data_IF_838482993394
#
_entry.id   IF_838482993394
#
_cell.length_a   1.000
_cell.length_b   1.000
_cell.length_c   1.000
_cell.angle_alpha   90.00
_cell.angle_beta   90.00
_cell.angle_gamma   90.00
#
_symmetry.space_group_name_H-M   'P 1'
#
loop_
_entity.id
_entity.type
_entity.pdbx_description
1 polymer ?
#
# COMPACT_ATOMS: atom_id res chain seq x y z
N UNK A 1 19.33 -59.66 -26.43
CA UNK A 1 20.08 -58.50 -26.88
C UNK A 1 21.10 -57.92 -26.03
N UNK A 2 22.15 -59.42 -25.66
CA UNK A 2 23.28 -59.61 -25.33
C UNK A 2 24.37 -59.35 -25.86
N UNK A 3 24.76 -58.11 -26.53
CA UNK A 3 26.25 -58.15 -27.25
C UNK A 3 26.99 -56.75 -26.77
N UNK A 4 28.24 -56.91 -26.01
CA UNK A 4 29.08 -55.54 -26.22
C UNK A 4 29.83 -56.13 -27.12
N UNK A 5 31.02 -54.38 -26.95
CA UNK A 5 32.55 -54.76 -27.87
C UNK A 5 32.95 -55.62 -27.31
N UNK A 6 33.42 -56.29 -29.03
CA UNK A 6 34.23 -57.58 -28.35
C UNK A 6 33.86 -58.65 -28.41
N UNK A 7 31.82 -58.92 -28.47
CA UNK A 7 31.90 -60.75 -28.33
C UNK A 7 30.70 -60.45 -29.46
N UNK A 8 30.44 -61.65 -29.87
CA UNK A 8 29.47 -62.10 -31.22
C UNK A 8 28.41 -62.65 -30.50
N UNK A 9 27.15 -61.38 -30.89
CA UNK A 9 26.23 -60.99 -30.64
C UNK A 9 25.72 -59.70 -30.34
N UNK A 10 24.54 -59.35 -30.84
CA UNK A 10 24.17 -58.15 -30.84
C UNK A 10 23.37 -57.55 -31.77
N UNK A 11 22.86 -56.34 -31.94
CA UNK A 11 22.48 -55.28 -32.93
C UNK A 11 22.42 -55.54 -34.37
N UNK A 12 24.29 -55.67 -34.31
CA UNK A 12 24.91 -55.67 -35.50
C UNK A 12 24.72 -57.13 -36.18
N UNK A 13 25.12 -58.46 -35.26
CA UNK A 13 25.27 -59.31 -35.71
C UNK A 13 23.73 -60.30 -36.85
N UNK A 14 22.69 -59.38 -35.36
CA UNK A 14 21.49 -59.49 -36.15
C UNK A 14 21.14 -58.50 -37.67
N UNK A 15 21.15 -58.10 -37.52
CA UNK A 15 21.12 -56.86 -38.96
C UNK A 15 21.89 -58.20 -40.32
N UNK A 16 23.13 -58.19 -39.68
CA UNK A 16 23.70 -59.47 -41.19
C UNK A 16 22.91 -59.98 -41.06
N UNK A 17 22.44 -61.08 -40.22
CA UNK A 17 21.59 -62.05 -40.50
C UNK A 17 20.34 -62.21 -41.28
N UNK A 18 19.70 -60.80 -41.10
CA UNK A 18 18.72 -60.28 -41.79
C UNK A 18 18.63 -59.51 -42.82
N UNK A 19 19.52 -59.40 -43.02
CA UNK A 19 20.28 -58.32 -44.55
C UNK A 19 20.32 -56.96 -44.07
N UNK A 20 20.19 -56.47 -43.60
CA UNK A 20 19.36 -55.53 -42.93
C UNK A 20 20.38 -54.50 -41.99
N UNK A 21 21.02 -53.08 -42.95
CA UNK A 21 22.11 -51.78 -42.43
C UNK A 21 21.57 -51.90 -40.65
N UNK A 22 22.70 -52.08 -39.72
CA UNK A 22 22.65 -51.72 -38.32
C UNK A 22 21.80 -50.21 -38.07
N UNK A 23 21.87 -49.46 -38.54
CA UNK A 23 21.39 -48.17 -38.26
C UNK A 23 20.21 -48.09 -38.37
N UNK A 24 19.33 -48.91 -39.80
CA UNK A 24 17.62 -49.28 -40.32
C UNK A 24 17.76 -49.76 -38.58
N UNK A 25 17.60 -50.61 -38.16
CA UNK A 25 17.28 -51.55 -37.08
C UNK A 25 17.48 -50.65 -35.74
N UNK A 26 18.16 -50.13 -35.83
CA UNK A 26 18.46 -48.99 -34.71
C UNK A 26 17.19 -48.34 -34.79
N UNK A 27 16.58 -47.54 -35.98
CA UNK A 27 15.65 -46.55 -35.94
C UNK A 27 14.00 -48.03 -35.85
N UNK A 28 14.14 -48.79 -36.16
CA UNK A 28 13.31 -49.76 -36.00
C UNK A 28 12.86 -50.00 -34.53
N UNK A 29 13.96 -50.31 -33.39
CA UNK A 29 13.98 -50.15 -32.03
C UNK A 29 13.87 -49.17 -31.31
N UNK A 30 14.13 -47.65 -31.96
CA UNK A 30 13.56 -46.74 -31.09
C UNK A 30 12.26 -46.08 -31.41
N UNK A 31 11.50 -46.61 -32.69
CA UNK A 31 10.26 -46.38 -32.69
C UNK A 31 9.12 -47.38 -32.02
N UNK A 32 9.85 -48.34 -32.15
CA UNK A 32 9.17 -49.86 -31.51
C UNK A 32 8.86 -49.00 -29.84
N UNK A 33 10.01 -49.10 -29.40
CA UNK A 33 10.14 -48.08 -27.95
C UNK A 33 9.12 -46.77 -27.61
N UNK A 34 8.63 -46.28 -28.37
CA UNK A 34 7.72 -44.66 -28.26
C UNK A 34 6.27 -45.64 -28.49
N UNK A 35 6.29 -46.27 -29.99
CA UNK A 35 5.16 -47.30 -30.39
C UNK A 35 4.60 -48.03 -28.62
N UNK A 36 5.49 -48.82 -28.00
CA UNK A 36 4.98 -49.67 -26.97
C UNK A 36 4.66 -48.73 -25.81
N UNK A 37 5.23 -47.78 -25.61
CA UNK A 37 5.03 -46.25 -24.78
C UNK A 37 3.21 -45.86 -24.81
N UNK A 38 3.54 -45.23 -26.12
CA UNK A 38 1.97 -44.94 -26.67
C UNK A 38 0.80 -45.60 -26.88
N UNK A 39 1.20 -47.13 -26.76
CA UNK A 39 0.27 -47.77 -27.06
C UNK A 39 0.10 -48.10 -28.89
N UNK A 40 0.49 -49.64 -29.14
CA UNK A 40 0.34 -50.13 -30.33
C UNK A 40 -1.10 -49.90 -31.30
N UNK A 41 -0.91 -49.14 -32.54
CA UNK A 41 -2.00 -49.36 -32.94
C UNK A 41 -2.06 -49.57 -34.29
N UNK A 42 -3.14 -49.45 -34.99
CA UNK A 42 -3.28 -49.59 -36.48
C UNK A 42 -2.85 -48.60 -37.61
N UNK A 43 -2.95 -47.39 -36.91
CA UNK A 43 -2.06 -46.07 -37.20
C UNK A 43 -0.93 -45.46 -37.36
N UNK A 44 -0.31 -46.64 -36.72
CA UNK A 44 1.30 -46.64 -36.40
C UNK A 44 2.27 -47.41 -36.94
N UNK A 45 1.45 -48.79 -37.87
CA UNK A 45 1.78 -49.72 -38.81
C UNK A 45 3.05 -49.06 -39.53
N UNK A 46 2.77 -47.95 -40.40
CA UNK A 46 3.73 -47.82 -41.38
C UNK A 46 4.67 -46.40 -41.00
N UNK A 47 4.43 -45.92 -39.57
CA UNK A 47 4.83 -44.79 -39.04
C UNK A 47 6.14 -44.79 -38.56
N UNK A 48 6.93 -45.98 -38.44
CA UNK A 48 8.40 -46.43 -37.60
C UNK A 48 9.17 -45.10 -37.32
N UNK A 49 9.22 -44.38 -39.52
CA UNK A 49 10.49 -43.19 -39.31
C UNK A 49 9.94 -42.19 -38.28
N UNK A 50 8.49 -41.55 -38.12
CA UNK A 50 8.30 -41.19 -37.49
C UNK A 50 8.42 -41.69 -35.95
N UNK A 51 8.17 -42.23 -35.43
CA UNK A 51 8.42 -42.87 -34.38
C UNK A 51 10.07 -42.77 -33.92
N UNK A 52 10.70 -43.28 -34.76
CA UNK A 52 12.09 -43.13 -34.46
C UNK A 52 12.79 -41.85 -34.24
N UNK A 53 11.93 -40.93 -34.98
CA UNK A 53 12.38 -39.26 -34.53
C UNK A 53 11.93 -38.64 -33.59
N UNK A 54 10.75 -39.09 -32.85
CA UNK A 54 9.69 -39.36 -31.59
C UNK A 54 10.78 -39.05 -30.31
N UNK A 55 11.13 -40.68 -30.39
CA UNK A 55 12.48 -40.85 -29.82
C UNK A 55 13.64 -40.11 -29.22
N UNK A 56 13.53 -39.27 -30.37
CA UNK A 56 14.68 -37.52 -29.81
C UNK A 56 14.22 -36.61 -28.73
N UNK A 57 12.41 -36.72 -28.40
CA UNK A 57 12.47 -36.13 -27.55
C UNK A 57 12.15 -36.87 -25.58
N UNK A 58 12.13 -36.49 -25.02
CA UNK A 58 11.79 -36.54 -23.50
C UNK A 58 10.57 -37.35 -23.31
N UNK A 59 10.52 -39.05 -23.01
CA UNK A 59 9.18 -39.38 -22.99
C UNK A 59 8.18 -38.95 -22.79
N UNK A 60 7.93 -37.63 -21.87
CA UNK A 60 6.93 -37.05 -21.70
C UNK A 60 6.09 -36.46 -22.85
N UNK A 61 6.98 -36.33 -23.53
CA UNK A 61 6.62 -35.36 -25.25
C UNK A 61 6.30 -36.71 -25.85
N UNK A 62 6.04 -37.71 -25.36
CA UNK A 62 6.15 -39.23 -27.34
C UNK A 62 4.43 -39.23 -27.12
N UNK A 63 3.46 -39.00 -26.64
CA UNK A 63 1.99 -39.26 -26.07
C UNK A 63 1.68 -37.78 -27.37
N UNK A 64 1.82 -37.18 -26.71
CA UNK A 64 1.35 -35.79 -27.06
C UNK A 64 2.07 -35.28 -28.90
N UNK A 65 3.20 -36.15 -29.26
CA UNK A 65 3.92 -35.87 -30.20
C UNK A 65 3.70 -36.91 -31.40
N UNK A 66 3.36 -37.72 -30.84
CA UNK A 66 2.30 -39.05 -31.44
C UNK A 66 0.80 -38.38 -32.54
N UNK A 67 0.25 -38.21 -30.91
CA UNK A 67 -1.32 -37.99 -31.48
C UNK A 67 -1.33 -36.66 -32.52
N UNK A 68 -0.41 -35.63 -32.15
CA UNK A 68 -0.33 -34.26 -33.05
C UNK A 68 0.30 -34.51 -34.48
N UNK A 69 1.00 -35.30 -34.77
CA UNK A 69 1.61 -35.77 -35.58
C UNK A 69 0.71 -36.58 -36.93
N UNK A 70 -0.22 -37.57 -35.96
CA UNK A 70 -0.77 -37.97 -36.69
C UNK A 70 -2.51 -37.43 -37.54
N UNK A 71 -2.78 -36.44 -36.23
CA UNK A 71 -3.39 -35.32 -36.46
C UNK A 71 -3.12 -34.28 -37.73
N UNK A 72 -1.93 -34.00 -37.81
CA UNK A 72 -1.33 -33.20 -38.92
C UNK A 72 -0.97 -33.98 -40.14
N UNK A 73 -1.35 -35.56 -40.23
CA UNK A 73 -0.81 -36.12 -41.39
C UNK A 73 0.19 -35.89 -42.11
N UNK A 74 1.46 -35.13 -40.69
CA UNK A 74 2.75 -35.23 -41.74
C UNK A 74 3.78 -36.47 -42.29
N UNK A 75 4.59 -36.01 -42.89
CA UNK A 75 5.16 -36.58 -43.46
C UNK A 75 6.23 -37.15 -42.48
N UNK A 76 7.69 -38.08 -42.85
CA UNK A 76 8.79 -38.27 -41.92
C UNK A 76 9.60 -37.19 -41.74
N UNK A 77 9.69 -36.70 -43.18
CA UNK A 77 10.90 -35.13 -43.11
C UNK A 77 9.92 -34.46 -42.35
N UNK A 78 8.60 -34.17 -41.95
CA UNK A 78 8.19 -32.97 -41.83
C UNK A 78 7.89 -32.97 -40.12
N UNK A 79 7.74 -34.50 -39.26
CA UNK A 79 7.95 -34.70 -38.27
C UNK A 79 9.45 -35.00 -37.78
N UNK A 80 10.51 -35.22 -38.56
CA UNK A 80 11.75 -34.87 -38.42
C UNK A 80 12.34 -33.40 -38.10
N UNK A 81 11.60 -32.51 -39.02
CA UNK A 81 12.06 -31.24 -38.80
C UNK A 81 11.31 -30.70 -37.43
N UNK A 82 10.15 -30.92 -37.00
CA UNK A 82 9.45 -30.33 -36.13
C UNK A 82 10.14 -31.37 -35.08
N UNK A 83 11.16 -32.13 -35.26
CA UNK A 83 11.61 -32.78 -33.68
C UNK A 83 13.20 -31.74 -33.70
N UNK A 84 13.51 -31.23 -34.70
CA UNK A 84 14.98 -30.63 -34.08
C UNK A 84 14.46 -29.22 -34.01
N UNK A 85 13.27 -28.53 -34.17
CA UNK A 85 12.28 -27.59 -33.59
C UNK A 85 12.31 -27.66 -31.97
N UNK A 86 11.13 -28.60 -31.85
CA UNK A 86 11.43 -28.48 -30.67
C UNK A 86 12.51 -29.21 -29.24
N UNK A 87 13.11 -29.55 -30.29
CA UNK A 87 14.81 -30.09 -28.89
C UNK A 87 15.54 -28.76 -28.75
N UNK A 88 15.28 -27.68 -29.22
CA UNK A 88 15.47 -25.88 -28.46
C UNK A 88 14.84 -25.55 -26.81
N UNK A 89 13.85 -26.36 -26.98
CA UNK A 89 13.33 -26.30 -25.33
C UNK A 89 14.01 -26.57 -24.65
N UNK A 90 13.89 -25.86 -23.49
CA UNK A 90 15.15 -26.06 -22.46
C UNK A 90 14.73 -27.58 -21.13
N UNK A 91 13.47 -27.35 -21.22
CA UNK A 91 12.83 -28.34 -20.24
C UNK A 91 11.41 -29.26 -21.07
N UNK A 92 11.12 -30.34 -20.88
CA UNK A 92 10.28 -31.17 -20.93
C UNK A 92 8.73 -30.62 -21.56
N UNK A 93 8.52 -29.07 -21.05
CA UNK A 93 7.16 -28.84 -21.38
C UNK A 93 7.59 -27.61 -22.33
N UNK A 94 8.35 -27.08 -22.86
CA UNK A 94 9.20 -25.91 -23.38
C UNK A 94 9.42 -27.47 -24.92
N UNK A 95 10.13 -28.06 -24.93
CA UNK A 95 10.05 -29.07 -25.82
C UNK A 95 8.61 -29.57 -26.60
N UNK A 96 7.95 -30.00 -25.27
CA UNK A 96 6.30 -30.49 -26.02
C UNK A 96 5.80 -29.29 -26.47
N UNK A 97 5.56 -28.21 -26.07
CA UNK A 97 5.13 -26.73 -26.40
C UNK A 97 5.55 -26.52 -27.63
N UNK A 98 6.60 -26.47 -28.22
CA UNK A 98 7.53 -26.38 -29.34
C UNK A 98 6.99 -27.42 -30.64
N UNK A 99 6.85 -28.51 -30.40
CA UNK A 99 6.38 -29.64 -30.86
C UNK A 99 5.02 -30.07 -31.22
N UNK A 100 4.00 -28.93 -30.19
CA UNK A 100 2.74 -29.33 -30.79
C UNK A 100 2.44 -27.43 -31.27
N UNK A 101 3.32 -27.08 -31.69
CA UNK A 101 3.17 -25.27 -31.87
C UNK A 101 2.67 -24.47 -31.21
N UNK A 102 2.54 -24.95 -29.84
CA UNK A 102 1.76 -24.24 -29.23
C UNK A 102 2.70 -22.89 -28.76
N UNK A 103 3.93 -22.88 -28.86
CA UNK A 103 5.29 -21.63 -28.57
C UNK A 103 5.57 -21.56 -29.62
N UNK A 104 6.54 -20.23 -30.24
CA UNK A 104 7.47 -20.31 -31.00
C UNK A 104 9.33 -20.18 -30.46
N UNK A 105 9.73 -20.49 -30.77
CA UNK A 105 11.47 -20.21 -30.38
C UNK A 105 11.47 -18.21 -29.85
N UNK A 106 11.51 -17.89 -30.85
CA UNK A 106 10.80 -16.23 -30.54
C UNK A 106 10.13 -15.91 -29.52
N UNK A 107 9.34 -16.57 -29.16
CA UNK A 107 7.84 -16.55 -28.13
C UNK A 107 8.61 -16.83 -26.99
N UNK A 108 9.50 -17.93 -26.67
CA UNK A 108 10.45 -18.21 -25.79
C UNK A 108 11.61 -17.49 -24.97
N UNK A 109 12.52 -16.99 -26.40
CA UNK A 109 13.22 -15.74 -26.26
C UNK A 109 12.73 -14.57 -25.65
N UNK A 110 11.34 -14.15 -25.84
CA UNK A 110 10.76 -13.09 -25.21
C UNK A 110 10.31 -13.05 -24.10
N UNK A 111 10.17 -14.53 -23.13
CA UNK A 111 9.39 -14.69 -21.81
C UNK A 111 10.99 -14.52 -21.58
N UNK A 112 11.71 -14.90 -22.06
CA UNK A 112 13.16 -15.18 -21.11
C UNK A 112 13.92 -13.59 -20.91
N UNK A 113 13.78 -12.36 -21.59
CA UNK A 113 13.98 -11.38 -21.43
C UNK A 113 13.20 -10.54 -20.61
N UNK A 114 11.56 -11.07 -20.35
CA UNK A 114 10.70 -10.21 -19.35
C UNK A 114 11.35 -11.17 -18.43
N UNK A 115 11.43 -12.45 -17.91
CA UNK A 115 12.03 -13.02 -16.80
C UNK A 115 13.10 -12.53 -16.27
N UNK A 116 14.12 -11.68 -17.00
CA UNK A 116 15.17 -11.51 -16.42
C UNK A 116 15.03 -9.60 -16.45
N UNK A 117 14.30 -9.01 -16.97
CA UNK A 117 14.08 -7.42 -16.68
C UNK A 117 13.56 -7.37 -15.57
N UNK A 118 11.92 -8.25 -15.62
CA UNK A 118 11.03 -8.07 -13.70
C UNK A 118 11.64 -8.21 -12.61
N UNK A 119 13.03 -9.47 -13.04
CA UNK A 119 13.93 -10.01 -11.59
C UNK A 119 14.29 -8.29 -11.38
N UNK A 120 15.14 -7.61 -12.75
CA UNK A 120 15.87 -6.57 -12.42
C UNK A 120 15.22 -5.13 -11.95
N UNK A 121 13.70 -5.11 -12.11
CA UNK A 121 13.00 -3.79 -12.05
C UNK A 121 12.58 -4.30 -10.42
N UNK A 122 12.61 -5.23 -9.59
CA UNK A 122 12.09 -5.80 -8.01
C UNK A 122 13.53 -5.25 -7.68
N UNK A 123 13.16 -4.36 -6.13
CA UNK A 123 13.51 -3.92 -5.47
C UNK A 123 14.13 -4.46 -4.22
N UNK A 124 13.12 -5.26 -3.71
CA UNK A 124 13.32 -6.76 -2.50
C UNK A 124 13.23 -7.76 -2.65
N UNK A 125 14.41 -8.03 -2.30
CA UNK A 125 15.28 -9.31 -2.48
C UNK A 125 14.49 -10.65 -2.29
N UNK A 126 13.80 -10.36 -1.52
CA UNK A 126 12.64 -11.61 -1.79
C UNK A 126 10.90 -11.89 -2.32
N UNK A 127 11.00 -10.81 -3.02
CA UNK A 127 10.09 -10.29 -4.06
C UNK A 127 11.28 -11.33 -5.20
N UNK A 128 12.16 -10.66 -5.39
CA UNK A 128 13.26 -11.45 -6.71
C UNK A 128 13.30 -12.84 -6.52
N UNK A 129 13.38 -13.45 -5.28
CA UNK A 129 13.51 -14.77 -4.77
C UNK A 129 11.85 -15.26 -5.27
N UNK A 130 10.90 -14.98 -4.71
CA UNK A 130 9.26 -15.42 -5.06
C UNK A 130 8.88 -15.71 -6.97
N UNK A 131 9.59 -14.55 -7.67
CA UNK A 131 9.56 -14.27 -9.06
C UNK A 131 10.36 -15.09 -9.73
N UNK A 132 11.22 -15.79 -9.26
CA UNK A 132 12.01 -16.82 -9.84
C UNK A 132 11.62 -18.37 -9.24
N UNK A 133 10.97 -18.64 -8.49
CA UNK A 133 10.37 -19.72 -7.79
C UNK A 133 8.93 -20.27 -8.68
N UNK A 134 8.19 -18.45 -9.09
CA UNK A 134 6.72 -18.94 -9.62
C UNK A 134 7.44 -19.56 -11.02
N UNK A 135 8.70 -18.78 -11.64
CA UNK A 135 8.60 -18.90 -12.86
C UNK A 135 9.75 -19.82 -13.45
N UNK A 136 9.68 -20.90 -12.28
CA UNK A 136 11.02 -22.08 -12.12
C UNK A 136 9.43 -23.42 -12.15
N UNK A 137 8.52 -23.15 -11.11
CA UNK A 137 7.51 -23.73 -11.04
C UNK A 137 6.29 -23.85 -12.30
N UNK A 138 6.10 -22.72 -12.76
CA UNK A 138 4.82 -22.64 -14.17
C UNK A 138 5.66 -23.16 -15.40
N UNK A 139 6.81 -22.52 -15.34
CA UNK A 139 7.76 -22.99 -16.45
C UNK A 139 6.92 -22.31 -18.01
N UNK A 140 6.23 -20.60 -17.79
CA UNK A 140 5.55 -20.32 -18.90
C UNK A 140 6.19 -20.62 -20.01
N UNK A 141 4.85 -20.52 -21.21
CA UNK A 141 5.19 -20.75 -22.60
C UNK A 141 4.24 -19.59 -23.08
N UNK A 142 3.52 -18.16 -22.45
CA UNK A 142 3.29 -17.75 -23.01
C UNK A 142 3.72 -16.18 -22.54
N UNK A 143 3.90 -15.47 -22.69
CA UNK A 143 4.23 -14.24 -22.55
C UNK A 143 3.45 -13.28 -21.82
N UNK A 144 1.95 -13.45 -22.45
CA UNK A 144 0.92 -13.15 -21.74
C UNK A 144 0.51 -13.29 -20.26
N UNK A 145 0.81 -14.81 -19.70
CA UNK A 145 0.93 -15.28 -18.24
C UNK A 145 1.79 -14.39 -17.53
N UNK A 146 3.44 -13.91 -17.87
CA UNK A 146 4.12 -13.50 -17.60
C UNK A 146 4.54 -12.04 -17.04
N UNK A 147 3.22 -11.43 -18.11
CA UNK A 147 2.73 -9.92 -17.89
C UNK A 147 2.07 -10.35 -17.16
N UNK A 148 0.55 -10.87 -16.73
CA UNK A 148 -0.57 -10.72 -15.79
C UNK A 148 0.61 -11.29 -14.49
N UNK A 149 1.49 -11.95 -14.04
CA UNK A 149 1.74 -11.87 -13.02
C UNK A 149 2.85 -10.81 -12.75
N UNK A 150 3.43 -10.37 -13.69
CA UNK A 150 4.10 -9.32 -13.37
C UNK A 150 3.58 -7.99 -12.32
N UNK A 151 2.30 -8.04 -13.35
CA UNK A 151 1.50 -6.49 -12.54
C UNK A 151 1.40 -7.22 -11.38
N UNK A 152 0.92 -8.68 -10.92
CA UNK A 152 0.99 -8.86 -9.49
C UNK A 152 2.00 -8.44 -8.42
N UNK A 153 2.79 -8.58 -9.16
CA UNK A 153 4.48 -7.84 -8.58
C UNK A 153 4.76 -6.94 -8.38
N UNK A 154 4.13 -6.34 -9.17
CA UNK A 154 4.33 -4.48 -9.13
C UNK A 154 3.27 -4.10 -8.90
N UNK A 155 2.11 -4.52 -8.12
CA UNK A 155 1.10 -4.27 -7.37
C UNK A 155 1.37 -4.42 -5.95
N UNK A 156 2.26 -6.09 -5.16
CA UNK A 156 3.07 -5.88 -4.29
C UNK A 156 4.08 -4.86 -3.93
N UNK A 157 4.75 -4.12 -4.67
CA UNK A 157 5.46 -3.55 -4.64
C UNK A 157 5.04 -2.44 -4.38
N UNK A 158 4.55 -1.86 -5.09
CA UNK A 158 3.92 -0.38 -4.91
C UNK A 158 3.08 -0.72 -3.40
N UNK A 159 2.31 -1.57 -3.31
CA UNK A 159 1.78 -1.40 -1.83
C UNK A 159 2.85 -1.56 -0.68
N UNK A 160 3.71 -2.44 -0.58
CA UNK A 160 5.02 -1.80 0.59
C UNK A 160 5.59 -0.80 0.65
N UNK A 161 5.91 -0.17 -0.52
CA UNK A 161 6.86 1.21 -0.49
C UNK A 161 5.95 2.06 -0.11
N UNK A 162 4.66 1.99 -0.27
CA UNK A 162 3.49 3.24 0.43
C UNK A 162 3.72 2.55 1.92
N UNK A 163 3.63 1.64 2.61
CA UNK A 163 3.96 0.75 3.89
C UNK A 163 4.44 1.55 4.71
N UNK A 164 6.02 1.65 3.80
CA UNK A 164 7.36 2.31 4.59
C UNK A 164 7.23 3.61 4.40
N UNK A 165 6.65 4.20 3.32
CA UNK A 165 6.42 5.65 3.62
C UNK A 165 5.71 6.17 4.48
N UNK A 166 4.50 5.47 4.75
CA UNK A 166 3.47 5.82 5.70
C UNK A 166 4.01 5.29 7.22
N UNK A 167 4.95 4.67 7.32
CA UNK A 167 5.38 4.47 8.60
C UNK A 167 6.42 5.71 8.68
N UNK A 168 7.85 5.65 7.99
CA UNK A 168 8.60 6.90 8.23
C UNK A 168 7.96 8.01 8.33
N UNK A 169 6.69 8.47 7.93
CA UNK A 169 5.75 9.68 8.17
C UNK A 169 5.41 9.92 9.30
N UNK A 170 4.84 8.24 10.43
CA UNK A 170 4.53 8.40 11.45
C UNK A 170 5.69 8.58 12.31
N UNK A 171 6.98 8.37 11.75
CA UNK A 171 8.09 8.45 13.28
C UNK A 171 8.42 10.06 12.89
N UNK A 172 8.40 11.01 12.10
CA UNK A 172 8.52 12.23 11.72
C UNK A 172 7.45 13.41 12.81
N UNK A 173 6.18 12.75 12.14
CA UNK A 173 5.35 12.96 12.95
C UNK A 173 5.10 13.91 14.02
N UNK A 174 4.03 14.76 13.96
CA UNK A 174 3.69 15.32 15.84
C UNK A 174 3.74 14.59 16.70
N UNK A 175 4.02 14.85 18.00
CA UNK A 175 4.17 13.65 18.82
C UNK A 175 2.69 13.84 19.28
N UNK A 176 1.73 12.70 19.73
CA UNK A 176 0.34 12.47 20.77
C UNK A 176 0.48 11.75 22.07
N UNK A 177 0.61 12.02 22.93
CA UNK A 177 0.74 11.17 24.02
C UNK A 177 -0.93 10.74 24.72
N UNK A 178 -0.84 9.13 25.19
CA UNK A 178 -2.42 8.86 25.75
C UNK A 178 -2.16 9.16 27.18
N UNK A 179 -2.68 10.16 27.48
CA UNK A 179 -2.60 10.85 29.00
C UNK A 179 -3.64 12.16 29.02
N UNK A 180 -3.84 12.31 30.12
CA UNK A 180 -4.95 13.03 30.56
C UNK A 180 -4.54 14.35 30.65
N UNK A 181 -5.23 15.65 30.43
CA UNK A 181 -4.62 16.66 30.54
C UNK A 181 -3.75 17.35 31.58
N UNK A 182 -3.73 16.66 33.03
CA UNK A 182 -3.76 17.42 34.45
C UNK A 182 -2.33 16.65 34.48
N UNK A 183 -1.91 15.35 34.08
CA UNK A 183 -0.71 14.55 34.11
C UNK A 183 0.37 14.96 33.10
N UNK A 184 -0.34 15.38 31.99
CA UNK A 184 0.47 15.84 30.81
C UNK A 184 0.76 17.23 30.82
N UNK A 185 0.12 18.05 30.67
CA UNK A 185 0.49 19.79 31.05
C UNK A 185 1.51 20.34 32.11
N UNK A 186 2.18 19.43 32.98
CA UNK A 186 2.80 19.40 33.99
C UNK A 186 4.02 19.20 33.68
N UNK A 187 4.11 18.41 32.67
CA UNK A 187 5.42 18.21 32.50
C UNK A 187 6.15 18.70 31.09
N UNK A 188 4.97 19.50 30.30
CA UNK A 188 5.25 19.91 29.06
C UNK A 188 6.09 21.72 29.68
N UNK A 189 7.22 21.61 28.89
CA UNK A 189 7.55 23.34 28.86
C UNK A 189 6.60 24.10 28.41
N UNK A 190 7.16 26.15 28.59
CA UNK A 190 5.99 26.92 27.96
C UNK A 190 5.79 26.73 26.45
N UNK A 191 5.25 27.06 26.00
CA UNK A 191 4.70 27.29 24.63
C UNK A 191 4.41 28.45 24.08
N UNK A 192 4.77 28.55 22.54
CA UNK A 192 4.11 30.18 22.05
C UNK A 192 2.74 29.67 21.62
N UNK A 193 2.55 28.81 21.56
CA UNK A 193 0.99 28.71 21.06
C UNK A 193 0.14 27.75 21.75
N UNK A 194 -1.08 27.69 22.76
CA UNK A 194 -1.79 27.07 23.12
C UNK A 194 -3.35 27.39 22.63
N UNK A 195 -3.07 25.96 21.46
CA UNK A 195 -3.79 25.85 20.37
C UNK A 195 -5.20 24.59 20.94
N UNK A 196 -6.16 24.47 21.23
CA UNK A 196 -6.90 23.41 21.43
C UNK A 196 -8.46 23.59 21.48
N UNK A 197 -9.58 22.47 21.41
CA UNK A 197 -10.98 22.43 21.95
C UNK A 197 -11.13 21.33 22.90
N UNK A 198 -11.56 21.85 23.75
CA UNK A 198 -11.61 21.28 25.29
C UNK A 198 -13.29 20.15 24.72
N UNK A 199 -13.14 19.85 25.77
CA UNK A 199 -14.87 19.00 25.72
C UNK A 199 -16.11 19.82 26.19
N UNK A 200 -16.71 19.87 25.54
CA UNK A 200 -18.01 21.53 26.09
C UNK A 200 -19.25 20.69 27.13
N UNK A 201 -19.82 21.55 27.31
CA UNK A 201 -20.42 21.17 28.20
C UNK A 201 -21.55 20.28 28.34
N UNK A 202 -21.50 19.58 26.64
CA UNK A 202 -22.15 18.08 26.51
C UNK A 202 -21.82 16.99 26.72
N UNK A 203 -20.42 17.53 27.05
CA UNK A 203 -19.07 16.32 27.20
C UNK A 203 -18.29 15.81 28.64
N UNK A 204 -18.92 17.12 29.85
CA UNK A 204 -18.93 17.26 30.71
C UNK A 204 -19.83 17.75 32.04
N UNK A 205 -19.76 16.38 32.68
CA UNK A 205 -20.99 16.44 33.79
C UNK A 205 -20.73 18.41 34.70
N UNK A 206 -20.06 18.78 34.98
CA UNK A 206 -19.55 20.08 35.55
C UNK A 206 -18.73 20.74 34.64
N UNK A 207 -19.29 21.62 34.01
CA UNK A 207 -18.55 22.88 32.97
C UNK A 207 -17.74 23.53 33.86
N UNK A 208 -18.32 24.31 34.97
CA UNK A 208 -17.87 25.33 35.61
C UNK A 208 -16.29 24.92 36.39
N UNK A 209 -16.27 23.30 36.90
CA UNK A 209 -14.78 22.90 37.92
C UNK A 209 -13.90 22.68 36.69
N UNK A 210 -14.71 22.15 35.62
CA UNK A 210 -14.05 21.57 34.56
C UNK A 210 -13.01 23.14 34.17
N UNK A 211 -13.83 24.12 34.01
CA UNK A 211 -12.68 25.33 33.62
C UNK A 211 -12.20 25.86 34.44
N UNK A 212 -12.41 26.08 35.87
CA UNK A 212 -11.35 26.43 36.58
C UNK A 212 -10.51 25.37 37.38
N UNK A 213 -10.37 24.15 36.69
CA UNK A 213 -9.40 23.27 37.03
C UNK A 213 -8.33 23.79 35.76
N UNK A 214 -8.25 23.38 35.00
CA UNK A 214 -7.73 22.68 33.32
C UNK A 214 -7.01 24.22 32.70
N UNK A 215 -7.95 25.21 32.75
CA UNK A 215 -7.52 26.23 31.99
C UNK A 215 -6.70 27.52 33.01
N UNK A 216 -6.40 27.48 33.99
CA UNK A 216 -5.31 27.67 34.37
C UNK A 216 -4.09 26.95 34.18
N UNK A 217 -3.97 26.15 34.58
CA UNK A 217 -2.87 25.10 34.06
C UNK A 217 -2.46 24.84 32.45
N UNK A 218 -3.44 25.36 31.92
CA UNK A 218 -3.25 25.72 30.64
C UNK A 218 -2.43 26.95 30.01
N UNK A 219 -3.41 27.86 30.73
CA UNK A 219 -2.77 29.24 30.20
C UNK A 219 -1.12 29.40 30.83
N UNK A 220 -0.65 28.70 32.03
CA UNK A 220 0.23 28.60 32.83
C UNK A 220 1.74 28.26 31.57
N UNK A 221 1.19 27.57 30.68
CA UNK A 221 2.01 27.02 29.98
C UNK A 221 2.59 28.17 28.59
N UNK A 222 2.00 28.95 28.66
CA UNK A 222 1.78 29.77 27.25
C UNK A 222 3.00 31.34 28.04
N UNK A 223 3.60 30.72 26.70
CA UNK A 223 4.90 32.28 26.94
C UNK A 223 4.65 33.59 27.22
N UNK A 224 5.22 34.23 27.65
CA UNK A 224 4.75 35.81 27.67
C UNK A 224 4.23 36.18 26.55
N UNK A 225 5.48 35.69 25.41
CA UNK A 225 5.26 36.16 23.95
C UNK A 225 4.25 35.59 23.10
N UNK A 226 3.56 34.70 23.79
CA UNK A 226 2.92 33.74 23.29
C UNK A 226 1.46 33.72 23.17
N UNK A 227 0.15 33.40 22.39
CA UNK A 227 -0.88 32.89 22.56
C UNK A 227 -1.82 31.87 23.25
N UNK A 228 -3.26 32.03 23.43
CA UNK A 228 -3.84 30.92 23.23
C UNK A 228 -5.10 31.49 22.43
N UNK A 229 -5.49 30.02 22.03
CA UNK A 229 -6.92 30.01 21.23
C UNK A 229 -7.90 28.95 21.88
N UNK A 230 -9.07 28.58 22.58
CA UNK A 230 -9.47 27.99 23.21
C UNK A 230 -10.69 27.67 22.56
N UNK A 231 -11.17 26.91 21.66
CA UNK A 231 -12.51 26.51 21.18
C UNK A 231 -13.54 26.12 21.88
N UNK A 232 -14.29 26.53 22.08
CA UNK A 232 -15.68 26.40 23.31
C UNK A 232 -17.38 26.42 22.37
N UNK A 233 -17.96 25.53 23.24
CA UNK A 233 -19.77 26.02 22.77
C UNK A 233 -19.79 27.30 22.99
N UNK A 234 -20.87 27.64 21.98
CA UNK A 234 -21.60 28.70 21.94
C UNK A 234 -22.77 28.54 22.94
N UNK A 235 -22.74 27.98 23.87
CA UNK A 235 -24.06 27.73 24.48
C UNK A 235 -23.81 28.80 26.24
N UNK A 236 -24.99 29.56 26.42
CA UNK A 236 -24.56 30.80 27.61
C UNK A 236 -23.98 30.13 28.71
N UNK A 237 -24.13 28.79 29.44
CA UNK A 237 -23.44 28.41 30.63
C UNK A 237 -22.17 28.10 30.51
N UNK A 238 -21.53 27.59 29.10
CA UNK A 238 -20.41 27.27 29.00
C UNK A 238 -19.48 28.58 28.78
N UNK A 239 -19.90 29.75 27.97
CA UNK A 239 -19.58 30.81 28.09
C UNK A 239 -19.14 31.66 29.14
N UNK A 240 -20.34 31.58 30.04
CA UNK A 240 -20.39 32.11 31.72
C UNK A 240 -19.14 31.65 32.39
N UNK A 241 -18.79 30.09 32.72
CA UNK A 241 -17.98 29.40 33.34
C UNK A 241 -16.88 29.57 32.73
N UNK A 242 -16.25 29.64 31.46
CA UNK A 242 -14.75 30.12 31.27
C UNK A 242 -14.36 31.27 31.56
N UNK A 243 -15.27 32.47 30.58
CA UNK A 243 -14.98 33.90 31.08
C UNK A 243 -15.01 34.37 33.18
N UNK A 244 -15.88 33.62 33.64
CA UNK A 244 -15.84 33.82 35.08
C UNK A 244 -14.47 33.02 35.73
N UNK A 245 -14.20 32.08 34.91
CA UNK A 245 -12.29 31.96 35.47
C UNK A 245 -11.60 32.35 35.17
N UNK A 246 -11.66 33.53 33.49
CA UNK A 246 -10.15 34.12 33.59
C UNK A 246 -11.08 34.66 32.01
N UNK A 247 -11.00 36.11 31.98
CA UNK A 247 -11.18 36.89 30.87
C UNK A 247 -10.93 36.88 29.58
N UNK A 248 -10.54 36.49 28.21
CA UNK A 248 -9.87 36.74 27.01
C UNK A 248 -9.92 38.12 27.19
N UNK A 249 -8.79 37.71 26.08
CA UNK A 249 -8.62 39.31 25.60
C UNK A 249 -9.31 39.64 24.44
N UNK A 250 -9.66 38.77 24.01
CA UNK A 250 -11.38 38.80 22.65
C UNK A 250 -12.04 37.39 22.64
N UNK A 251 -13.06 37.88 22.43
CA UNK A 251 -13.92 36.59 21.85
C UNK A 251 -14.40 36.62 19.98
N UNK A 252 -13.78 35.48 19.77
CA UNK A 252 -13.80 35.05 18.43
C UNK A 252 -14.86 34.75 18.11
N UNK A 253 -14.97 34.35 16.94
CA UNK A 253 -16.26 33.47 16.34
C UNK A 253 -16.28 32.98 15.26
N UNK A 254 -15.96 31.30 15.15
CA UNK A 254 -16.06 30.71 14.12
C UNK A 254 -17.59 30.07 13.80
N UNK A 255 -18.11 30.44 12.28
CA UNK A 255 -19.33 30.39 12.03
C UNK A 255 -19.23 29.17 10.71
N UNK A 256 -20.23 28.37 10.32
CA UNK A 256 -20.24 27.53 9.50
C UNK A 256 -21.49 27.31 8.93
N UNK A 257 -21.74 26.64 7.75
CA UNK A 257 -22.69 26.51 7.27
C UNK A 257 -23.83 25.35 6.79
N UNK A 258 -22.42 24.54 6.48
CA UNK A 258 -22.67 22.95 5.76
C UNK A 258 -23.04 21.88 6.81
N UNK A 259 -22.47 22.16 8.03
CA UNK A 259 -23.02 21.00 9.03
C UNK A 259 -24.20 21.32 10.01
N UNK A 260 -25.31 21.93 9.41
CA UNK A 260 -26.13 22.01 10.54
C UNK A 260 -26.93 21.40 10.67
N UNK A 261 -27.12 20.93 12.01
CA UNK A 261 -28.26 19.96 12.87
C UNK A 261 -30.02 20.30 12.56
N UNK A 262 -30.58 18.92 12.55
CA UNK A 262 -32.01 19.26 12.58
C UNK A 262 -32.14 21.00 13.41
N UNK A 263 -33.49 20.82 12.24
CA UNK A 263 -33.83 22.51 12.41
C UNK A 263 -34.56 23.08 13.56
N UNK A 264 -34.41 24.01 14.27
CA UNK A 264 -34.98 24.09 15.92
C UNK A 264 -36.44 24.70 15.07
N UNK A 265 -37.68 24.75 15.88
CA UNK A 265 -38.89 25.34 15.10
C UNK A 265 -39.04 26.28 16.08
N UNK A 266 -38.15 26.71 16.91
CA UNK A 266 -38.32 27.58 18.64
C UNK A 266 -37.31 28.86 18.17
N UNK A 267 -36.27 28.20 17.49
CA UNK A 267 -34.78 28.46 17.85
C UNK A 267 -34.54 28.71 17.18
N UNK A 268 -32.67 29.40 17.12
CA UNK A 268 -32.21 29.89 15.80
C UNK A 268 -31.19 28.54 15.84
N UNK A 269 -30.28 28.49 14.22
CA UNK A 269 -29.30 27.39 14.48
C UNK A 269 -28.43 27.61 15.31
N UNK A 270 -27.85 26.60 15.95
CA UNK A 270 -26.51 26.66 16.97
C UNK A 270 -25.40 26.47 15.51
N UNK A 271 -24.73 27.57 15.04
CA UNK A 271 -24.02 27.30 13.82
C UNK A 271 -22.55 27.54 13.99
N UNK A 272 -22.46 28.31 14.69
CA UNK A 272 -21.12 29.11 15.50
C UNK A 272 -20.71 28.51 16.91
N UNK A 273 -19.22 28.60 17.12
CA UNK A 273 -18.52 28.20 18.24
C UNK A 273 -17.49 29.83 18.72
N UNK A 274 -17.24 29.57 19.73
CA UNK A 274 -16.54 30.77 20.31
C UNK A 274 -15.18 30.35 20.34
N UNK A 275 -14.09 31.66 19.90
CA UNK A 275 -12.93 31.14 20.05
C UNK A 275 -12.25 32.19 21.44
N UNK A 276 -12.03 31.75 22.49
CA UNK A 276 -11.48 32.69 23.60
C UNK A 276 -9.92 32.84 23.23
N UNK A 277 -9.50 34.15 22.41
CA UNK A 277 -8.69 34.28 22.42
C UNK A 277 -7.73 35.56 23.33
N UNK A 278 -6.54 34.65 23.90
CA UNK A 278 -5.42 35.37 25.07
C UNK A 278 -4.24 35.75 24.05
N UNK A 279 -3.79 37.14 24.92
CA UNK A 279 -2.75 37.48 24.11
C UNK A 279 -1.86 37.84 25.59
N UNK A 280 -0.58 36.97 25.78
CA UNK A 280 0.22 37.26 26.65
C UNK A 280 0.97 38.87 26.79
N UNK A 281 1.45 39.12 27.26
CA UNK A 281 2.05 40.67 27.64
C UNK A 281 2.95 40.99 26.81
N UNK A 282 3.81 40.42 26.58
CA UNK A 282 4.98 40.25 25.20
C UNK A 282 4.33 39.79 24.12
N UNK A 283 3.44 39.68 23.43
CA UNK A 283 2.61 38.83 22.23
C UNK A 283 3.31 40.23 20.86
N UNK A 284 4.18 39.76 20.16
CA UNK A 284 4.48 40.11 18.82
C UNK A 284 3.35 40.44 17.93
N UNK A 285 3.13 40.96 16.81
CA UNK A 285 2.20 41.38 16.14
C UNK A 285 2.00 39.98 15.35
N UNK A 286 0.23 39.99 15.17
CA UNK A 286 -0.16 39.14 14.02
C UNK A 286 0.34 38.95 13.11
N UNK A 287 1.21 37.51 12.45
CA UNK A 287 1.59 37.78 10.99
C UNK A 287 0.30 37.23 10.00
N UNK A 288 -0.64 38.06 9.66
CA UNK A 288 -1.54 38.48 8.75
C UNK A 288 -1.60 39.35 7.79
N UNK A 289 -2.27 38.97 6.30
CA UNK A 289 -2.88 40.24 5.80
C UNK A 289 -4.47 40.54 6.19
N UNK A 290 -3.93 41.74 7.06
CA UNK A 290 -5.15 42.18 7.56
C UNK A 290 -6.29 42.62 7.02
N UNK A 291 -6.43 43.08 5.62
CA UNK A 291 -7.77 43.00 5.02
C UNK A 291 -8.46 42.00 4.44
N UNK A 292 -7.97 40.38 5.25
CA UNK A 292 -8.66 39.55 4.46
C UNK A 292 -8.53 38.06 5.39
N UNK A 293 -8.02 38.43 6.92
CA UNK A 293 -8.17 37.10 7.71
C UNK A 293 -7.50 37.59 9.02
N UNK A 294 -7.84 39.11 9.30
CA UNK A 294 -7.76 39.74 10.46
C UNK A 294 -8.85 40.05 11.17
N UNK A 295 -9.94 39.23 11.19
CA UNK A 295 -11.35 39.10 11.15
C UNK A 295 -12.01 38.48 12.71
N UNK A 296 -12.60 39.16 13.16
CA UNK A 296 -13.05 38.72 14.92
C UNK A 296 -13.96 37.37 14.37
N UNK A 297 -14.45 37.25 12.84
CA UNK A 297 -15.43 36.34 12.82
C UNK A 297 -15.05 35.71 11.43
N UNK A 298 -14.77 34.22 11.97
CA UNK A 298 -14.25 33.33 11.27
C UNK A 298 -15.18 32.30 9.89
N UNK A 299 -15.22 32.95 8.68
CA UNK A 299 -16.45 32.29 8.00
C UNK A 299 -15.38 30.88 7.56
N UNK A 300 -15.68 29.69 7.98
CA UNK A 300 -14.61 28.68 7.73
C UNK A 300 -15.59 27.18 7.46
N UNK A 301 -16.00 26.44 6.19
CA UNK A 301 -16.61 25.67 6.43
C UNK A 301 -16.19 24.10 7.35
N UNK A 302 -17.00 23.52 8.24
CA UNK A 302 -16.86 22.58 8.92
C UNK A 302 -16.33 21.19 7.84
N UNK A 303 -15.73 20.47 8.40
CA UNK A 303 -14.98 19.25 7.70
C UNK A 303 -16.50 18.67 7.20
N UNK A 304 -16.81 18.02 6.05
CA UNK A 304 -17.87 16.82 5.83
C UNK A 304 -17.95 15.85 5.43
N UNK A 305 -18.07 14.53 6.22
CA UNK A 305 -17.98 13.53 6.07
C UNK A 305 -17.85 12.74 4.23
N UNK A 306 -19.12 13.37 3.78
CA UNK A 306 -19.28 13.22 1.96
C UNK A 306 -17.48 13.30 1.15
N UNK A 307 -16.92 14.28 1.49
CA UNK A 307 -15.41 14.27 1.31
C UNK A 307 -14.42 13.60 1.74
N UNK A 308 -14.77 13.04 2.53
CA UNK A 308 -13.70 12.18 2.94
C UNK A 308 -13.06 12.14 4.13
N UNK A 309 -13.19 13.94 4.64
CA UNK A 309 -11.95 14.66 5.38
C UNK A 309 -12.39 14.81 6.92
N UNK A 310 -13.13 13.89 7.38
CA UNK A 310 -14.13 14.11 8.84
C UNK A 310 -13.57 12.71 9.21
N UNK A 311 -12.95 12.57 10.28
CA UNK A 311 -12.54 11.74 11.17
C UNK A 311 -13.50 11.73 12.31
N UNK A 312 -13.77 12.73 13.19
CA UNK A 312 -14.22 12.74 14.73
C UNK A 312 -15.54 13.87 14.01
N UNK A 313 -15.97 13.91 14.75
CA UNK A 313 -17.64 14.64 14.88
C UNK A 313 -17.54 16.12 15.04
N UNK A 314 -16.23 16.52 15.86
CA UNK A 314 -15.70 18.01 16.03
C UNK A 314 -14.58 18.30 15.91
N UNK A 315 -14.39 17.50 14.71
CA UNK A 315 -12.91 18.16 14.28
C UNK A 315 -13.13 19.42 13.57
N UNK A 316 -11.96 20.32 13.51
CA UNK A 316 -11.83 21.69 13.01
C UNK A 316 -11.08 21.24 12.06
N UNK A 317 -11.85 22.86 11.07
CA UNK A 317 -11.04 22.67 9.90
C UNK A 317 -9.47 22.83 9.35
N UNK A 318 -9.44 22.45 9.32
CA UNK A 318 -7.36 22.72 8.65
C UNK A 318 -6.94 24.01 8.32
N UNK A 319 -7.89 24.45 7.57
CA UNK A 319 -7.53 26.07 7.34
C UNK A 319 -7.60 26.45 8.49
N UNK A 320 -8.58 26.50 9.23
CA UNK A 320 -8.76 27.31 10.51
C UNK A 320 -7.53 27.46 11.21
N UNK A 321 -7.32 25.83 11.28
CA UNK A 321 -5.88 25.79 12.28
C UNK A 321 -5.16 26.41 11.79
N UNK A 322 -4.41 25.98 10.24
CA UNK A 322 -3.04 26.72 10.27
C UNK A 322 -3.26 28.09 9.76
N UNK A 323 -4.27 28.77 9.46
CA UNK A 323 -4.49 30.26 9.68
C UNK A 323 -4.45 31.37 11.08
N UNK A 324 -4.36 30.37 12.16
CA UNK A 324 -4.19 30.80 13.31
C UNK A 324 -2.95 30.22 13.61
N UNK A 325 -2.39 28.87 13.59
CA UNK A 325 -1.09 29.06 13.41
C UNK A 325 0.26 29.62 12.78
N UNK A 326 -0.28 30.17 11.69
CA UNK A 326 0.86 31.00 11.20
C UNK A 326 0.41 32.70 11.05
N UNK A 327 -0.20 32.99 11.92
CA UNK A 327 -0.70 34.89 12.69
C UNK A 327 0.25 34.09 13.67
N UNK A 328 -0.21 33.43 14.31
CA UNK A 328 0.34 33.64 15.80
C UNK A 328 1.59 33.16 16.28
N UNK A 329 2.63 32.60 15.46
CA UNK A 329 3.79 31.70 15.57
C UNK A 329 4.59 31.80 14.43
N UNK A 330 6.41 31.83 14.33
CA UNK A 330 7.33 31.81 14.05
C UNK A 330 7.33 30.16 13.83
N UNK A 331 8.05 30.00 12.37
CA UNK A 331 8.42 28.58 12.17
C UNK A 331 9.47 27.81 13.31
N UNK A 332 9.41 27.05 14.04
CA UNK A 332 10.10 26.20 15.06
C UNK A 332 9.29 26.66 16.66
N UNK A 333 8.27 27.46 16.41
CA UNK A 333 7.38 27.75 17.41
C UNK A 333 6.95 26.46 17.91
N UNK A 334 6.56 26.29 19.49
CA UNK A 334 6.01 25.23 20.18
C UNK A 334 4.92 25.30 20.59
N UNK A 335 3.74 24.33 19.80
CA UNK A 335 2.39 24.55 19.94
C UNK A 335 1.93 23.18 20.89
N UNK A 336 1.22 23.47 21.80
CA UNK A 336 0.91 22.65 22.48
C UNK A 336 -1.24 22.46 22.96
N UNK A 337 -1.77 21.14 22.41
CA UNK A 337 -2.73 20.79 22.79
C UNK A 337 -3.16 19.95 23.72
N UNK A 338 -4.02 20.04 24.90
CA UNK A 338 -3.96 19.24 25.92
C UNK A 338 -4.91 18.13 25.21
N UNK A 339 -5.92 18.76 24.30
CA UNK A 339 -7.62 17.77 23.78
C UNK A 339 -7.18 17.56 22.81
N UNK A 340 -6.29 16.70 22.18
CA UNK A 340 -6.20 16.62 20.61
C UNK A 340 -6.65 15.75 19.82
N UNK A 341 -7.64 15.09 20.67
CA UNK A 341 -8.67 14.06 19.74
C UNK A 341 -7.35 13.50 18.28
N UNK A 342 -8.02 13.90 17.25
CA UNK A 342 -7.43 12.98 16.02
C UNK A 342 -6.30 13.88 15.67
N UNK A 343 -5.86 14.98 16.20
CA UNK A 343 -4.60 15.30 15.72
C UNK A 343 -4.33 16.50 14.77
N UNK A 344 -5.64 17.08 14.88
CA UNK A 344 -6.10 18.10 13.76
C UNK A 344 -4.79 19.75 13.84
N UNK A 345 -4.55 20.11 15.07
CA UNK A 345 -4.03 21.53 15.63
C UNK A 345 -2.54 20.96 15.56
N UNK A 346 -2.38 19.77 16.08
CA UNK A 346 -0.96 19.28 15.74
C UNK A 346 -0.09 18.78 14.58
N UNK A 347 -1.17 18.62 13.41
CA UNK A 347 -1.09 18.46 12.33
C UNK A 347 -0.75 18.86 11.44
N UNK A 348 -1.30 20.34 11.68
CA UNK A 348 -1.31 21.60 11.28
C UNK A 348 -0.12 22.20 11.73
N UNK A 349 0.31 22.07 13.12
CA UNK A 349 1.50 23.00 13.37
C UNK A 349 2.85 22.25 12.70
N UNK A 350 2.36 20.41 12.32
CA UNK A 350 3.71 20.08 11.85
C UNK A 350 4.03 20.67 10.58
N UNK A 351 3.16 20.65 10.01
CA UNK A 351 2.58 20.81 7.56
C UNK A 351 3.12 22.46 7.75
N UNK A 352 3.79 22.89 8.69
CA UNK A 352 3.73 24.80 8.97
C UNK A 352 5.27 24.52 8.97
N UNK A 353 5.65 23.36 9.76
CA UNK A 353 7.13 23.79 10.26
C UNK A 353 7.59 24.06 11.68
N UNK A 354 6.11 23.81 12.64
CA UNK A 354 6.38 24.08 13.84
C UNK A 354 6.18 22.71 14.63
N UNK A 355 6.63 22.61 16.20
CA UNK A 355 6.58 22.13 16.86
C UNK A 355 5.65 21.66 17.32
N UNK A 356 4.35 20.28 16.62
CA UNK A 356 3.10 20.31 17.71
C UNK A 356 3.23 19.20 18.37
N UNK A 357 2.91 19.09 19.95
CA UNK A 357 2.76 18.45 20.59
C UNK A 357 1.30 18.11 21.51
N UNK A 358 0.71 17.21 21.70
CA UNK A 358 -0.53 17.19 22.32
C UNK A 358 -0.57 15.79 23.17
N UNK A 359 -2.11 15.89 24.08
CA UNK A 359 -2.38 14.55 24.14
C UNK A 359 -3.73 14.50 24.55
N UNK A 360 -4.12 13.08 24.67
CA UNK A 360 -5.61 12.98 24.38
C UNK A 360 -5.73 11.53 25.10
N UNK A 361 -6.87 11.82 26.05
CA UNK A 361 -7.04 10.16 26.84
C UNK A 361 -7.58 9.18 26.05
N UNK A 362 -8.23 9.35 24.64
CA UNK A 362 -9.24 8.05 23.76
C UNK A 362 -7.80 7.38 23.18
N UNK A 363 -7.39 6.47 23.75
CA UNK A 363 -6.69 5.28 22.66
C UNK A 363 -7.39 5.20 20.72
N UNK A 364 -8.86 5.34 21.06
CA UNK A 364 -9.48 5.23 19.44
C UNK A 364 -8.65 6.59 18.54
N UNK A 365 -8.93 7.95 19.75
CA UNK A 365 -8.61 9.06 18.88
C UNK A 365 -7.41 8.87 18.31
N UNK A 366 -6.65 8.43 19.02
CA UNK A 366 -5.15 8.41 19.11
C UNK A 366 -4.39 7.12 17.54
N UNK A 367 -5.35 6.23 17.89
CA UNK A 367 -5.00 5.34 16.49
C UNK A 367 -4.98 6.47 15.01
N UNK A 368 -6.70 6.73 15.32
CA UNK A 368 -7.05 7.23 14.13
C UNK A 368 -5.95 8.95 13.93
N UNK A 369 -5.27 9.48 14.74
CA UNK A 369 -4.61 10.39 14.56
C UNK A 369 -3.05 10.00 14.28
N UNK A 370 -2.57 8.43 14.89
CA UNK A 370 -1.97 7.99 13.94
C UNK A 370 -1.42 7.49 12.48
N UNK A 371 -3.19 7.22 11.90
CA UNK A 371 -3.29 7.01 11.05
C UNK A 371 -2.93 8.19 10.27
N UNK A 372 -3.42 9.35 10.41
CA UNK A 372 -3.49 10.23 9.78
C UNK A 372 -1.87 10.83 9.68
N UNK A 373 -1.41 10.48 10.54
CA UNK A 373 0.69 10.39 10.55
C UNK A 373 1.62 11.58 12.03
N UNK A 374 0.37 10.89 13.08
CA UNK A 374 1.12 11.14 14.43
C UNK A 374 1.94 10.32 14.87
N UNK A 375 2.39 10.88 15.57
CA UNK A 375 3.49 9.71 16.12
C UNK A 375 2.80 9.45 17.50
N UNK A 376 1.87 8.54 18.06
CA UNK A 376 1.77 7.89 19.08
C UNK A 376 2.90 7.53 20.53
N UNK A 377 2.82 8.43 21.82
CA UNK A 377 3.35 7.74 22.68
C UNK A 377 2.85 7.30 23.90
N UNK A 378 3.40 6.37 24.27
CA UNK A 378 2.08 5.53 25.41
C UNK A 378 2.67 5.78 27.02
#
# INVERSE_FOLDING_TARGET
ASGGRGQKGGLSEYARAIGKDKGELTRYRKGAEVAKTVGISQQLVDKYAHLSAIHALPESAWQPAVDFMLKKEWSAKDTQAQVKVAKEGETDKQISALFLNKVSRRELGRITDLRDKVFSSLSYEDLQAQWLKWFDETDPISAQEVQTKRIEFEDIEAERRAEEEAEQAGEAGPALNIMSYSDWLPLQEQCDLLLTDPPYSTDVEDVYAFAAEWLPLGLSKVKPTGRAYIFIGAYPDELLAYLSVRMPTQVLVWTYRNTLGPSPSKDYKMNWQAILYYRMADAHALDCPVMNEQFSVQDVTAPDGRHGNRYHEWQKPDELAERIIRHSTKQGGLILDPFCCTGTFILAAHKLNRIGIGCDISTQNAEIAKDRGCRIKK
#
